data_IF_903817995743
#
_entry.id   IF_903817995743
#
_cell.length_a   1.000
_cell.length_b   1.000
_cell.length_c   1.000
_cell.angle_alpha   90.00
_cell.angle_beta   90.00
_cell.angle_gamma   90.00
#
_symmetry.space_group_name_H-M   'P 1'
#
loop_
_entity.id
_entity.type
_entity.pdbx_description
1 polymer ?
#
# COMPACT_ATOMS: atom_id res chain seq x y z
N UNK A 1 4.60 10.47 -0.14
CA UNK A 1 5.95 11.22 -0.80
C UNK A 1 6.56 10.33 -1.54
N UNK A 2 6.30 9.57 -2.56
CA UNK A 2 7.03 9.84 -3.71
C UNK A 2 7.52 11.09 -3.94
N UNK A 3 9.20 11.05 -3.67
CA UNK A 3 9.96 11.95 -4.00
C UNK A 3 9.41 13.64 -4.32
N UNK A 4 10.08 14.72 -3.56
CA UNK A 4 10.20 15.50 -3.63
C UNK A 4 10.45 15.98 -5.35
N UNK A 5 10.15 17.16 -5.84
CA UNK A 5 10.65 17.02 -7.41
C UNK A 5 12.54 17.17 -7.84
N UNK A 6 13.08 17.10 -6.46
CA UNK A 6 14.34 17.29 -6.81
C UNK A 6 14.73 15.77 -6.44
N UNK A 7 14.15 14.35 -5.64
CA UNK A 7 14.96 13.48 -5.61
C UNK A 7 14.29 12.70 -7.11
N UNK A 8 13.51 12.96 -7.59
CA UNK A 8 13.17 12.11 -9.18
C UNK A 8 14.44 12.41 -9.88
N UNK A 9 15.43 13.46 -10.26
CA UNK A 9 16.51 13.40 -11.01
C UNK A 9 17.56 12.32 -10.68
N UNK A 10 17.61 11.87 -9.22
CA UNK A 10 18.26 10.80 -8.79
C UNK A 10 18.32 9.83 -9.45
N UNK A 11 18.89 8.41 -10.39
CA UNK A 11 18.70 7.29 -11.33
C UNK A 11 18.43 6.41 -10.53
N UNK A 12 18.49 6.31 -9.26
CA UNK A 12 18.52 5.17 -8.04
C UNK A 12 16.95 5.20 -7.39
N UNK A 13 16.99 6.90 -7.42
CA UNK A 13 15.06 7.33 -7.06
C UNK A 13 14.44 6.58 -8.39
N UNK A 14 14.96 6.99 -9.20
CA UNK A 14 13.72 7.07 -11.13
C UNK A 14 13.35 5.64 -11.15
N UNK A 15 14.77 4.86 -10.99
CA UNK A 15 14.40 2.91 -11.16
C UNK A 15 13.72 2.69 -9.76
N UNK A 16 13.39 2.64 -8.80
CA UNK A 16 12.59 2.30 -7.69
C UNK A 16 11.07 2.70 -7.76
N UNK A 17 11.32 4.47 -7.96
CA UNK A 17 9.64 4.90 -8.53
C UNK A 17 9.39 3.87 -9.90
N UNK A 18 9.94 4.44 -10.76
CA UNK A 18 9.33 2.94 -11.78
C UNK A 18 8.79 1.64 -11.46
N UNK A 19 9.72 0.90 -10.57
CA UNK A 19 9.39 -0.51 -9.98
C UNK A 19 8.09 -0.16 -8.87
N UNK A 20 7.93 0.63 -8.55
CA UNK A 20 6.94 1.05 -7.25
C UNK A 20 5.69 1.30 -8.06
N UNK A 21 5.42 2.56 -9.32
CA UNK A 21 4.63 2.06 -10.37
C UNK A 21 4.13 1.31 -10.75
N UNK A 22 4.65 0.47 -10.79
CA UNK A 22 4.58 -1.03 -11.59
C UNK A 22 2.93 -1.98 -10.72
N UNK A 23 2.95 -1.52 -9.37
CA UNK A 23 2.37 -2.10 -8.27
C UNK A 23 0.61 -1.64 -8.59
N UNK A 24 0.52 -0.57 -9.12
CA UNK A 24 -0.82 -0.01 -9.20
C UNK A 24 -1.08 -0.22 -10.62
N UNK A 25 -0.86 -1.02 -10.91
CA UNK A 25 -1.60 -1.78 -12.59
C UNK A 25 -2.76 -2.01 -12.10
N UNK A 26 -3.90 -1.71 -12.87
CA UNK A 26 -5.42 -2.48 -12.69
C UNK A 26 -5.07 -4.20 -13.26
N UNK A 27 -5.67 -4.72 -11.65
CA UNK A 27 -5.76 -6.27 -12.30
C UNK A 27 -7.00 -6.42 -12.97
N UNK A 28 -6.70 -6.83 -13.86
CA UNK A 28 -8.02 -7.05 -15.17
C UNK A 28 -8.51 -9.07 -14.99
N UNK A 29 -7.52 -9.58 -13.79
CA UNK A 29 -8.04 -10.81 -14.55
C UNK A 29 -9.40 -11.31 -13.18
N UNK A 30 -9.50 -10.36 -12.81
CA UNK A 30 -11.18 -10.55 -11.71
C UNK A 30 -12.04 -9.69 -12.51
N UNK A 31 -11.59 -9.96 -13.74
CA UNK A 31 -13.51 -9.33 -15.05
C UNK A 31 -12.75 -10.51 -15.62
N UNK A 32 -13.58 -11.23 -16.48
CA UNK A 32 -13.85 -12.43 -17.46
C UNK A 32 -13.30 -11.56 -18.38
N UNK A 33 -12.76 -10.42 -18.85
CA UNK A 33 -12.05 -9.63 -19.76
C UNK A 33 -12.13 -10.04 -21.10
N UNK A 34 -11.28 -11.41 -20.98
CA UNK A 34 -11.00 -12.20 -22.45
C UNK A 34 -11.95 -12.76 -23.62
N UNK A 35 -12.77 -13.35 -22.46
CA UNK A 35 -13.56 -13.67 -22.92
C UNK A 35 -15.27 -13.26 -23.41
N UNK A 36 -15.41 -11.76 -22.78
CA UNK A 36 -16.78 -11.10 -22.73
C UNK A 36 -17.06 -10.24 -23.52
N UNK A 37 -17.50 -9.68 -24.81
CA UNK A 37 -17.22 -8.34 -25.40
C UNK A 37 -18.42 -7.69 -24.12
N UNK A 38 -19.09 -7.72 -23.52
CA UNK A 38 -20.08 -6.70 -23.39
C UNK A 38 -18.99 -6.21 -22.07
N UNK A 39 -17.94 -6.93 -20.93
CA UNK A 39 -17.02 -6.33 -20.19
C UNK A 39 -16.24 -5.54 -20.39
N UNK A 40 -15.91 -5.61 -21.77
CA UNK A 40 -14.86 -4.83 -22.63
C UNK A 40 -15.10 -3.82 -22.68
N UNK A 41 -16.35 -3.31 -23.15
CA UNK A 41 -17.16 -2.32 -23.66
C UNK A 41 -17.59 -1.44 -22.46
N UNK A 42 -18.08 -1.84 -21.71
CA UNK A 42 -18.11 -1.25 -20.23
C UNK A 42 -16.96 -0.61 -19.86
N UNK A 43 -15.71 -1.50 -19.61
CA UNK A 43 -14.26 -0.92 -18.83
C UNK A 43 -13.81 0.09 -20.15
N UNK A 44 -14.15 0.25 -21.54
CA UNK A 44 -13.84 0.86 -22.01
C UNK A 44 -14.65 2.05 -22.06
N UNK A 45 -15.76 2.75 -21.59
CA UNK A 45 -16.63 3.33 -21.21
C UNK A 45 -16.50 3.93 -19.86
N UNK A 46 -15.91 2.93 -19.25
CA UNK A 46 -16.18 3.66 -17.81
C UNK A 46 -14.55 4.13 -17.73
N UNK A 47 -13.45 3.89 -18.45
CA UNK A 47 -12.10 4.68 -18.58
C UNK A 47 -12.25 5.82 -18.89
N UNK A 48 -12.52 5.96 -20.30
CA UNK A 48 -13.07 7.17 -21.40
C UNK A 48 -13.25 8.20 -20.19
N UNK A 49 -13.38 9.69 -20.41
CA UNK A 49 -12.97 11.12 -20.00
C UNK A 49 -14.26 11.51 -19.28
N UNK A 50 -15.83 10.89 -19.85
CA UNK A 50 -17.06 11.08 -19.37
C UNK A 50 -17.13 10.23 -18.15
N UNK A 51 -16.78 8.85 -18.77
CA UNK A 51 -16.53 7.28 -17.34
C UNK A 51 -16.07 7.76 -16.43
N UNK A 52 -14.94 8.70 -16.48
CA UNK A 52 -14.15 8.84 -15.19
C UNK A 52 -14.83 10.14 -14.45
N UNK A 53 -15.65 11.19 -14.97
CA UNK A 53 -16.43 12.15 -14.40
C UNK A 53 -17.97 11.85 -13.60
N UNK A 54 -18.12 10.42 -14.91
CA UNK A 54 -19.60 10.03 -14.08
C UNK A 54 -19.41 8.98 -12.52
N UNK A 55 -17.66 8.23 -12.37
CA UNK A 55 -17.64 7.57 -11.79
C UNK A 55 -16.71 8.54 -10.25
N UNK A 56 -16.53 9.72 -10.79
CA UNK A 56 -16.01 10.78 -9.57
C UNK A 56 -16.80 11.64 -9.41
N UNK A 57 -18.32 11.81 -9.50
CA UNK A 57 -20.20 12.31 -9.56
C UNK A 57 -20.32 10.63 -8.45
N UNK A 58 -20.83 9.84 -8.42
CA UNK A 58 -20.85 8.61 -8.44
C UNK A 58 -19.82 8.80 -6.42
N UNK A 59 -18.86 9.22 -6.78
CA UNK A 59 -17.54 9.02 -5.58
C UNK A 59 -18.22 10.62 -5.07
N UNK A 60 -19.36 11.58 -4.57
CA UNK A 60 -19.47 12.92 -4.86
C UNK A 60 -18.94 13.02 -3.05
N UNK A 61 -18.31 14.57 -3.20
CA UNK A 61 -18.16 14.70 -1.65
C UNK A 61 -19.13 14.76 -0.99
N UNK A 62 -20.13 14.29 -0.38
CA UNK A 62 -21.03 13.84 0.42
C UNK A 62 -20.86 12.48 0.62
N UNK A 63 -20.99 11.89 -0.25
CA UNK A 63 -20.48 10.07 0.03
C UNK A 63 -19.18 9.81 0.43
N UNK A 64 -17.84 10.52 -0.10
CA UNK A 64 -17.01 10.23 0.90
C UNK A 64 -16.70 11.31 1.85
N UNK A 65 -17.33 11.94 2.71
CA UNK A 65 -17.39 12.20 4.27
C UNK A 65 -18.29 11.51 4.66
N UNK A 66 -19.34 11.13 4.46
CA UNK A 66 -20.31 10.19 4.78
C UNK A 66 -19.64 8.77 5.20
N UNK A 67 -18.67 8.24 4.34
CA UNK A 67 -17.97 7.31 4.11
C UNK A 67 -16.85 6.95 5.05
N UNK A 68 -16.11 8.78 5.15
CA UNK A 68 -14.96 9.28 6.17
C UNK A 68 -15.08 8.90 7.37
N UNK A 69 -16.43 9.17 7.86
CA UNK A 69 -16.80 9.32 9.07
C UNK A 69 -17.37 7.91 9.71
N UNK A 70 -17.80 6.66 8.93
CA UNK A 70 -18.42 6.09 9.27
C UNK A 70 -17.02 4.99 9.62
N UNK A 71 -16.00 5.49 8.35
CA UNK A 71 -14.74 4.71 8.51
C UNK A 71 -14.03 5.19 10.27
N UNK A 72 -13.90 6.48 10.25
CA UNK A 72 -13.58 6.71 11.90
C UNK A 72 -14.27 6.06 12.94
N UNK A 73 -15.66 6.04 13.03
CA UNK A 73 -16.55 5.20 13.67
C UNK A 73 -16.11 3.69 14.03
N UNK A 74 -15.73 3.32 13.01
CA UNK A 74 -15.39 1.55 13.07
C UNK A 74 -14.50 1.65 13.31
N UNK A 75 -13.12 2.11 13.08
CA UNK A 75 -11.85 2.53 13.79
C UNK A 75 -11.93 2.69 15.18
N UNK A 76 -12.66 3.38 15.40
CA UNK A 76 -12.48 3.71 16.75
C UNK A 76 -12.98 2.62 17.51
N UNK A 77 -14.49 1.95 17.29
CA UNK A 77 -14.81 0.84 17.82
C UNK A 77 -13.44 -0.28 18.08
N UNK A 78 -12.90 -0.75 16.80
CA UNK A 78 -12.05 -1.74 16.61
C UNK A 78 -10.95 -1.40 17.88
N UNK A 79 -10.53 -0.56 17.94
CA UNK A 79 -9.65 -0.11 18.43
C UNK A 79 -9.66 0.62 19.99
N UNK A 80 -11.13 0.66 20.43
CA UNK A 80 -11.60 1.23 21.89
C UNK A 80 -10.76 0.51 22.82
N UNK A 81 -10.51 -0.24 22.49
CA UNK A 81 -9.16 -1.14 23.73
C UNK A 81 -8.11 -0.40 23.93
N UNK A 82 -7.82 0.37 23.03
CA UNK A 82 -6.21 0.91 23.49
C UNK A 82 -5.87 2.38 24.09
N UNK A 83 -7.29 3.20 24.29
CA UNK A 83 -7.83 4.52 24.49
C UNK A 83 -7.65 5.06 23.67
N UNK A 84 -8.04 4.62 22.48
CA UNK A 84 -7.66 5.33 20.74
C UNK A 84 -8.28 6.78 21.29
N UNK A 85 -8.13 7.70 20.17
CA UNK A 85 -8.34 8.95 19.60
C UNK A 85 -9.37 9.59 20.62
N UNK A 86 -9.69 10.59 20.99
CA UNK A 86 -11.26 11.10 21.35
C UNK A 86 -12.01 11.31 19.72
N UNK A 87 -13.13 11.22 20.25
CA UNK A 87 -14.49 11.69 19.19
C UNK A 87 -14.21 12.81 18.09
N UNK A 88 -13.61 14.25 19.10
CA UNK A 88 -12.85 15.60 18.37
C UNK A 88 -11.91 15.34 17.43
N UNK A 89 -10.65 14.17 17.73
CA UNK A 89 -9.25 14.03 16.89
C UNK A 89 -10.06 13.29 16.03
N UNK A 90 -10.66 11.83 16.26
CA UNK A 90 -11.23 10.67 15.16
C UNK A 90 -12.31 11.87 14.53
N UNK A 91 -12.92 12.59 14.40
CA UNK A 91 -13.67 13.49 13.31
C UNK A 91 -13.02 14.32 12.62
N UNK A 92 -11.73 15.02 13.43
CA UNK A 92 -10.85 15.67 11.89
C UNK A 92 -9.55 14.79 11.11
N UNK A 93 -9.53 13.60 11.74
CA UNK A 93 -8.92 12.77 10.97
C UNK A 93 -10.01 12.69 9.66
N UNK A 94 -11.37 11.86 10.03
CA UNK A 94 -12.41 11.65 8.78
C UNK A 94 -12.26 12.72 7.86
N UNK A 95 -12.25 14.42 8.33
CA UNK A 95 -12.21 15.72 7.31
C UNK A 95 -11.01 15.26 6.72
N UNK A 96 -9.87 15.23 7.52
CA UNK A 96 -8.16 14.59 6.63
C UNK A 96 -8.49 14.12 5.54
N UNK A 97 -9.08 12.95 5.76
CA UNK A 97 -8.97 12.23 4.75
C UNK A 97 -9.87 11.79 3.92
N UNK A 98 -11.13 12.79 4.01
CA UNK A 98 -12.16 13.16 3.15
C UNK A 98 -11.71 14.04 1.97
N UNK A 99 -11.13 15.26 2.34
CA UNK A 99 -9.84 15.63 1.56
C UNK A 99 -8.94 15.04 0.71
N UNK A 100 -8.17 13.95 1.16
CA UNK A 100 -7.00 13.18 0.35
C UNK A 100 -7.88 12.44 -0.43
N UNK A 101 -9.17 11.80 -0.44
CA UNK A 101 -10.31 11.34 -1.74
C UNK A 101 -10.85 12.36 -2.92
N UNK A 102 -10.95 13.20 -2.38
CA UNK A 102 -11.50 14.70 -2.83
C UNK A 102 -10.52 14.75 -3.79
N UNK A 103 -9.62 15.29 -3.66
CA UNK A 103 -8.31 15.36 -4.52
C UNK A 103 -7.75 13.97 -5.13
N UNK A 104 -8.10 12.79 -4.83
CA UNK A 104 -7.90 11.90 -5.69
C UNK A 104 -9.04 11.53 -6.60
N UNK A 105 -9.92 12.19 -6.77
CA UNK A 105 -10.98 12.01 -7.58
C UNK A 105 -10.64 13.03 -8.64
N UNK A 106 -10.42 14.60 -8.50
CA UNK A 106 -9.51 15.15 -9.03
C UNK A 106 -8.46 14.75 -10.07
N UNK A 107 -7.55 14.17 -9.59
CA UNK A 107 -6.03 13.73 -10.12
C UNK A 107 -7.10 12.74 -11.23
N UNK A 108 -7.70 11.64 -10.50
CA UNK A 108 -8.58 10.47 -11.55
C UNK A 108 -9.02 10.93 -12.16
N UNK A 109 -9.99 11.83 -12.36
CA UNK A 109 -10.64 13.01 -13.60
C UNK A 109 -9.70 13.33 -14.59
N UNK A 110 -8.98 14.09 -14.47
CA UNK A 110 -7.40 14.41 -15.18
C UNK A 110 -6.57 13.31 -15.82
N UNK A 111 -6.71 12.29 -15.17
CA UNK A 111 -5.66 11.51 -15.89
C UNK A 111 -6.09 11.18 -17.33
N UNK A 112 -6.53 11.42 -18.11
CA UNK A 112 -7.55 11.09 -19.65
C UNK A 112 -5.89 11.73 -21.00
N UNK A 113 -4.98 12.37 -19.53
CA UNK A 113 -4.26 12.35 -20.94
C UNK A 113 -3.02 11.65 -20.94
N UNK A 114 -2.47 11.31 -22.72
CA UNK A 114 -1.71 9.92 -22.98
C UNK A 114 -0.21 10.48 -22.68
N UNK A 115 0.53 9.44 -21.73
CA UNK A 115 1.68 9.11 -22.12
C UNK A 115 2.28 8.02 -22.06
N UNK A 116 3.51 7.80 -23.10
CA UNK A 116 3.74 6.62 -23.46
C UNK A 116 4.90 5.61 -22.01
N UNK A 117 4.19 4.78 -21.78
CA UNK A 117 5.62 4.24 -20.96
C UNK A 117 6.18 2.94 -21.48
N UNK A 118 7.27 2.57 -20.85
CA UNK A 118 8.01 1.68 -21.44
C UNK A 118 7.73 0.30 -21.00
N UNK A 119 6.96 -0.93 -21.54
CA UNK A 119 7.21 -2.59 -21.89
C UNK A 119 6.67 -3.20 -20.14
N UNK A 120 5.36 -3.49 -20.30
CA UNK A 120 5.26 -4.57 -19.41
C UNK A 120 4.73 -5.70 -20.88
N UNK A 121 5.64 -6.92 -20.47
CA UNK A 121 5.47 -8.33 -21.33
C UNK A 121 4.64 -8.57 -21.00
N UNK A 122 3.44 -9.35 -19.73
CA UNK A 122 2.32 -9.50 -19.61
C UNK A 122 1.03 -9.22 -20.00
N UNK A 123 1.05 -7.52 -20.04
CA UNK A 123 -0.41 -6.91 -20.66
C UNK A 123 -0.11 -7.17 -22.02
N UNK A 124 1.23 -7.05 -22.81
CA UNK A 124 1.47 -7.11 -24.01
C UNK A 124 1.17 -7.96 -24.61
N UNK A 125 1.14 -9.07 -23.93
CA UNK A 125 0.89 -10.26 -24.04
C UNK A 125 -0.50 -11.36 -24.56
N UNK A 126 -1.39 -10.42 -23.69
CA UNK A 126 -2.87 -10.57 -23.55
C UNK A 126 -3.59 -9.54 -24.42
N UNK A 127 -3.19 -7.95 -24.37
CA UNK A 127 -3.77 -7.31 -25.32
C UNK A 127 -3.13 -6.34 -26.08
N UNK A 128 -1.92 -6.45 -26.39
CA UNK A 128 -1.07 -5.32 -27.00
C UNK A 128 -0.12 -4.11 -26.85
N UNK A 129 0.08 -3.43 -27.79
CA UNK A 129 1.08 -2.56 -27.04
C UNK A 129 0.44 -0.72 -27.00
N UNK A 130 -0.92 -1.58 -27.67
CA UNK A 130 -2.16 -0.17 -28.32
C UNK A 130 -3.02 -0.05 -27.03
N UNK A 131 -2.79 -1.12 -25.79
CA UNK A 131 -4.00 -1.15 -24.80
C UNK A 131 -3.49 -0.43 -23.56
N UNK A 132 -2.62 -0.50 -22.92
CA UNK A 132 -2.29 -0.09 -21.47
C UNK A 132 -2.62 1.51 -21.11
N UNK A 133 -2.59 2.10 -22.30
CA UNK A 133 -3.10 3.74 -22.26
C UNK A 133 -4.31 3.98 -22.78
N UNK A 134 -4.72 3.05 -23.13
CA UNK A 134 -6.47 3.24 -23.30
C UNK A 134 -7.12 2.97 -21.82
N UNK A 135 -6.73 2.29 -21.03
CA UNK A 135 -7.59 2.00 -19.40
C UNK A 135 -7.53 3.16 -18.48
N UNK A 136 -6.24 4.16 -18.79
CA UNK A 136 -6.25 5.35 -18.00
C UNK A 136 -5.66 4.80 -16.48
N UNK A 137 -4.14 4.09 -16.65
CA UNK A 137 -2.93 4.02 -15.85
C UNK A 137 -3.04 4.95 -14.95
N UNK A 138 -2.60 5.18 -13.90
CA UNK A 138 -2.83 6.12 -12.77
C UNK A 138 -1.37 6.96 -13.24
N UNK A 139 -1.17 8.36 -13.48
CA UNK A 139 0.45 8.80 -13.40
C UNK A 139 0.28 8.99 -12.21
N UNK A 140 1.37 8.03 -11.94
CA UNK A 140 2.14 8.35 -10.38
C UNK A 140 2.57 9.24 -10.02
N UNK A 141 3.76 9.81 -10.74
CA UNK A 141 4.20 10.98 -10.49
C UNK A 141 3.18 11.98 -10.05
N UNK A 142 2.05 12.37 -11.02
CA UNK A 142 0.92 13.23 -11.12
C UNK A 142 0.33 13.17 -9.83
N UNK A 143 -0.41 11.83 -9.48
CA UNK A 143 -0.97 11.53 -7.84
C UNK A 143 -0.45 11.75 -6.76
N UNK A 144 1.07 10.88 -7.02
CA UNK A 144 1.87 11.45 -5.36
C UNK A 144 1.85 13.15 -5.39
N UNK A 145 2.34 13.89 -6.56
CA UNK A 145 2.05 15.14 -6.36
C UNK A 145 1.02 16.02 -6.16
N UNK A 146 0.53 15.41 -6.53
CA UNK A 146 -1.33 16.02 -6.23
C UNK A 146 -1.98 15.79 -4.97
N UNK A 147 -1.43 14.67 -4.43
CA UNK A 147 -2.36 14.17 -3.02
C UNK A 147 -0.50 14.58 -1.57
N UNK A 148 0.32 14.96 -1.95
CA UNK A 148 1.64 15.37 -1.38
C UNK A 148 1.36 15.90 -0.42
N UNK A 149 0.65 17.14 -0.30
CA UNK A 149 0.42 18.03 0.85
C UNK A 149 -0.51 17.84 2.06
N UNK A 150 -1.89 17.26 0.80
CA UNK A 150 -2.63 16.49 2.28
C UNK A 150 -2.31 15.26 2.78
N UNK A 151 -1.98 14.36 2.51
CA UNK A 151 -0.74 13.03 3.28
C UNK A 151 0.40 13.55 3.85
N UNK A 152 0.84 14.87 3.69
CA UNK A 152 2.01 15.28 4.68
C UNK A 152 0.80 16.10 5.90
N UNK A 153 0.25 17.01 5.25
CA UNK A 153 -0.62 17.93 6.98
C UNK A 153 -1.39 15.91 7.51
N UNK A 154 -1.64 15.23 6.79
CA UNK A 154 -2.50 14.15 7.56
C UNK A 154 -1.51 13.77 8.29
N UNK A 155 0.06 13.17 7.67
CA UNK A 155 0.78 12.52 8.32
C UNK A 155 1.75 13.80 9.78
N UNK A 156 1.84 14.97 9.76
CA UNK A 156 2.33 15.94 10.18
C UNK A 156 1.40 15.95 11.46
N UNK A 157 0.16 15.85 11.65
CA UNK A 157 -0.72 16.00 12.56
C UNK A 157 -0.28 15.01 13.98
N UNK A 158 0.25 14.04 13.32
CA UNK A 158 0.75 12.85 14.01
C UNK A 158 2.01 12.73 14.59
N UNK A 159 2.88 13.73 13.80
CA UNK A 159 4.37 13.46 14.33
C UNK A 159 4.78 14.49 15.04
N UNK A 160 3.49 15.66 15.37
CA UNK A 160 3.31 16.45 17.04
C UNK A 160 3.08 15.69 17.94
N UNK A 161 1.96 14.81 17.88
CA UNK A 161 1.80 14.10 18.93
C UNK A 161 2.78 12.97 19.33
N UNK A 162 3.30 12.49 18.91
CA UNK A 162 4.42 11.42 19.47
C UNK A 162 3.64 10.31 19.83
N UNK A 163 2.29 9.94 19.38
CA UNK A 163 1.51 8.74 19.39
C UNK A 163 1.33 7.38 18.42
N UNK A 164 2.13 6.81 18.42
CA UNK A 164 1.87 5.78 17.36
C UNK A 164 0.45 5.22 17.51
N UNK A 165 -0.70 5.45 18.44
CA UNK A 165 -2.00 4.68 18.44
C UNK A 165 -2.18 5.51 16.81
N UNK A 166 -2.09 6.83 17.19
CA UNK A 166 -2.53 7.72 15.39
C UNK A 166 -2.31 7.04 14.29
N UNK A 167 -1.20 6.57 14.13
CA UNK A 167 -0.98 6.06 13.11
C UNK A 167 -1.33 4.75 12.69
N UNK A 168 -1.63 3.83 13.84
CA UNK A 168 -2.43 3.08 14.27
C UNK A 168 -4.26 3.13 13.66
N UNK A 169 -4.56 4.18 14.00
CA UNK A 169 -5.58 4.73 13.79
C UNK A 169 -5.88 5.24 12.38
N UNK A 170 -5.00 5.76 11.39
CA UNK A 170 -4.97 6.76 10.23
C UNK A 170 -5.04 5.24 9.00
N UNK A 171 -3.83 4.47 9.33
CA UNK A 171 -4.18 3.21 8.06
C UNK A 171 -5.44 2.60 8.30
N UNK A 172 -5.93 2.12 9.44
CA UNK A 172 -7.15 1.20 9.92
C UNK A 172 -8.15 2.31 8.66
N UNK A 173 -8.16 3.18 9.18
CA UNK A 173 -9.43 4.26 8.63
C UNK A 173 -9.33 4.76 7.55
N UNK A 174 -8.20 4.61 6.80
CA UNK A 174 -7.63 4.79 5.67
C UNK A 174 -8.13 2.96 4.59
N UNK A 175 -8.02 2.00 5.26
CA UNK A 175 -8.53 0.73 5.02
C UNK A 175 -9.65 0.64 5.08
N UNK A 176 -10.99 1.25 5.91
CA UNK A 176 -12.09 1.14 5.84
C UNK A 176 -12.69 2.05 5.22
N UNK A 177 -12.35 3.17 4.99
CA UNK A 177 -12.55 4.19 4.08
C UNK A 177 -12.27 3.45 2.32
N UNK A 178 -11.37 3.18 2.14
CA UNK A 178 -11.23 2.08 0.85
C UNK A 178 -12.39 1.44 0.71
N UNK A 179 -12.53 0.38 1.74
CA UNK A 179 -13.42 -0.27 1.80
C UNK A 179 -15.10 -0.23 1.42
N UNK A 180 -15.62 1.00 2.26
CA UNK A 180 -16.85 1.49 2.16
C UNK A 180 -16.80 2.17 0.84
N UNK A 181 -15.82 2.69 0.51
CA UNK A 181 -15.90 3.45 -1.04
C UNK A 181 -16.11 2.56 -1.95
N UNK A 182 -15.36 1.66 -2.36
CA UNK A 182 -15.13 0.08 -2.99
C UNK A 182 -16.70 -0.24 -3.48
N UNK A 183 -17.54 -0.25 -2.12
CA UNK A 183 -18.63 -1.06 -2.09
C UNK A 183 -19.55 -0.26 -2.98
N UNK A 184 -19.61 1.51 -3.27
CA UNK A 184 -20.24 2.14 -3.87
C UNK A 184 -20.00 1.83 -5.55
N UNK A 185 -18.88 1.05 -5.89
CA UNK A 185 -18.40 0.91 -7.54
C UNK A 185 -18.98 -0.45 -7.92
N UNK A 186 -18.92 -0.37 -8.81
CA UNK A 186 -19.78 -1.57 -10.13
C UNK A 186 -18.44 -2.41 -10.61
N UNK A 187 -18.41 -3.50 -10.58
CA UNK A 187 -17.18 -4.42 -10.85
C UNK A 187 -15.64 -3.66 -11.72
N UNK A 188 -16.51 -3.25 -13.10
CA UNK A 188 -15.32 -2.15 -13.44
C UNK A 188 -14.77 -1.47 -13.12
N UNK A 189 -15.78 -0.47 -12.63
CA UNK A 189 -15.48 0.94 -11.84
C UNK A 189 -14.53 0.56 -10.56
N UNK A 190 -14.45 -0.71 -9.88
CA UNK A 190 -13.37 -1.22 -9.06
C UNK A 190 -11.99 -1.48 -9.64
N UNK A 191 -12.08 -1.91 -10.52
CA UNK A 191 -10.69 -2.35 -11.01
C UNK A 191 -9.62 -1.15 -11.44
N UNK A 192 -10.83 0.47 -11.87
CA UNK A 192 -9.72 1.39 -12.69
C UNK A 192 -9.74 1.93 -11.29
N UNK A 193 -10.33 1.44 -10.31
CA UNK A 193 -10.33 2.63 -9.11
C UNK A 193 -9.36 1.96 -8.06
N UNK A 194 -9.12 0.70 -8.17
CA UNK A 194 -8.35 0.02 -6.97
C UNK A 194 -6.99 0.68 -6.88
N UNK A 195 -6.28 0.86 -8.28
CA UNK A 195 -5.13 1.57 -8.03
C UNK A 195 -4.60 2.67 -7.41
N UNK A 196 -5.94 3.66 -7.37
CA UNK A 196 -5.71 5.05 -6.74
C UNK A 196 -5.62 4.45 -5.53
N UNK A 197 -6.69 4.23 -4.97
CA UNK A 197 -7.18 3.71 -3.33
C UNK A 197 -6.01 3.11 -2.80
N UNK A 198 -5.36 2.20 -3.74
CA UNK A 198 -4.24 1.17 -2.85
C UNK A 198 -2.90 2.25 -2.55
N UNK A 199 -2.62 3.50 -3.97
CA UNK A 199 -1.87 4.12 -3.92
C UNK A 199 -1.79 5.06 -2.24
N UNK A 200 -3.19 5.73 -2.62
CA UNK A 200 -3.45 6.49 -1.11
C UNK A 200 -3.58 5.43 0.21
N UNK A 201 -3.44 4.18 0.71
CA UNK A 201 -3.37 3.18 1.39
C UNK A 201 -1.66 2.78 1.59
N UNK A 202 -0.95 2.65 0.59
CA UNK A 202 0.25 2.48 0.70
C UNK A 202 1.14 3.50 0.96
N UNK A 203 0.60 4.96 0.79
CA UNK A 203 0.95 6.22 1.31
C UNK A 203 1.24 6.09 2.95
N UNK A 204 0.09 5.77 3.19
CA UNK A 204 -0.22 5.91 4.66
C UNK A 204 0.42 4.79 5.66
N UNK A 205 0.43 3.82 4.87
CA UNK A 205 1.18 2.36 5.39
C UNK A 205 2.45 2.03 5.45
N UNK A 206 3.01 2.46 4.38
CA UNK A 206 4.49 2.16 4.08
C UNK A 206 5.77 3.41 4.37
N UNK A 207 6.91 2.86 4.62
CA UNK A 207 8.06 3.91 4.60
C UNK A 207 8.21 4.51 2.95
N UNK A 208 7.79 4.18 2.09
CA UNK A 208 8.02 4.19 0.38
C UNK A 208 8.96 5.63 0.28
N UNK A 209 8.99 6.82 0.93
CA UNK A 209 9.37 7.89 0.56
C UNK A 209 10.41 7.35 1.22
N UNK A 210 10.87 6.92 2.74
CA UNK A 210 12.17 6.96 3.08
C UNK A 210 12.69 5.92 2.78
N UNK A 211 12.53 4.96 2.01
CA UNK A 211 13.18 3.86 1.01
C UNK A 211 13.70 4.60 -0.56
N UNK A 212 13.17 5.62 -0.95
CA UNK A 212 13.51 6.56 -2.14
C UNK A 212 14.51 7.45 -1.53
N UNK A 213 14.48 8.01 -0.72
CA UNK A 213 15.13 9.04 0.24
C UNK A 213 16.71 8.28 0.56
N UNK A 214 16.34 6.97 1.43
CA UNK A 214 17.37 6.36 1.42
C UNK A 214 18.17 5.99 0.45
N UNK A 215 17.62 4.97 -0.71
CA UNK A 215 18.29 5.05 -2.11
C UNK A 215 19.10 6.06 -2.91
N UNK A 216 18.70 7.11 -3.07
CA UNK A 216 19.07 8.52 -3.24
C UNK A 216 20.58 8.19 -2.33
N UNK A 217 20.91 8.16 -1.48
CA UNK A 217 22.48 7.89 -1.12
C UNK A 217 23.27 7.26 -1.62
N UNK A 218 22.59 5.92 -2.66
CA UNK A 218 23.24 5.11 -3.15
C UNK A 218 23.97 5.63 -5.12
N UNK A 219 24.89 5.18 -5.22
CA UNK A 219 24.91 4.54 -6.41
C UNK A 219 24.35 3.38 -7.22
N UNK A 220 23.74 3.59 -7.90
CA UNK A 220 22.60 2.42 -9.03
C UNK A 220 23.11 1.54 -8.95
N UNK A 221 24.98 1.31 -9.11
CA UNK A 221 25.90 -0.03 -9.44
C UNK A 221 26.11 -0.12 -7.88
N UNK A 222 25.83 0.13 -6.81
CA UNK A 222 26.04 -0.48 -5.56
C UNK A 222 25.78 -1.37 -5.23
N UNK A 223 26.22 -3.04 -4.31
CA UNK A 223 25.60 -4.02 -4.15
C UNK A 223 24.38 -3.72 -3.64
N UNK A 224 24.30 -3.11 -2.48
CA UNK A 224 23.52 -2.86 -1.65
C UNK A 224 21.89 -1.94 -2.73
N UNK A 225 22.21 -1.40 -3.48
CA UNK A 225 21.10 -0.92 -4.29
C UNK A 225 20.32 -1.77 -4.98
N UNK A 226 21.38 -2.66 -5.96
CA UNK A 226 20.92 -3.37 -6.94
C UNK A 226 20.22 -4.62 -6.02
N UNK A 227 20.50 -5.25 -4.85
CA UNK A 227 19.61 -6.26 -3.96
C UNK A 227 18.08 -5.86 -3.94
N UNK A 228 18.44 -4.73 -3.67
CA UNK A 228 16.93 -3.77 -3.69
C UNK A 228 16.09 -3.93 -4.72
N UNK A 229 16.43 -3.32 -5.60
CA UNK A 229 15.82 -3.15 -6.95
C UNK A 229 15.26 -4.51 -7.20
N UNK A 230 16.59 -5.28 -7.37
CA UNK A 230 15.99 -6.90 -7.72
C UNK A 230 14.91 -7.66 -7.43
N UNK A 231 14.75 -7.08 -5.77
CA UNK A 231 13.71 -7.86 -5.07
C UNK A 231 12.58 -7.15 -4.43
N UNK A 232 12.16 -5.68 -4.95
CA UNK A 232 11.10 -5.26 -4.66
C UNK A 232 10.06 -5.56 -5.78
N UNK A 233 10.59 -6.06 -7.23
CA UNK A 233 9.49 -6.29 -7.90
C UNK A 233 8.58 -7.57 -6.86
N UNK A 234 9.30 -8.38 -6.30
CA UNK A 234 8.71 -9.73 -6.10
C UNK A 234 8.16 -9.33 -5.07
N UNK A 235 8.08 -8.08 -3.89
CA UNK A 235 7.15 -7.98 -2.54
C UNK A 235 6.29 -9.07 -2.46
N UNK A 236 5.03 -8.56 -3.42
CA UNK A 236 3.81 -9.22 -3.44
C UNK A 236 3.42 -10.48 -3.69
N UNK A 237 4.44 -11.33 -4.49
CA UNK A 237 4.66 -12.79 -4.30
C UNK A 237 5.26 -13.43 -3.23
N UNK A 238 5.98 -12.93 -2.90
CA UNK A 238 6.65 -13.22 -1.07
C UNK A 238 5.57 -12.93 -0.21
N UNK A 239 4.97 -12.18 -0.14
CA UNK A 239 3.49 -12.07 0.89
C UNK A 239 2.76 -12.48 0.76
N UNK A 240 2.07 -13.22 -0.75
CA UNK A 240 1.32 -14.05 -1.01
C UNK A 240 1.34 -15.26 -0.64
N UNK A 241 2.62 -15.97 -0.59
CA UNK A 241 3.55 -17.37 -0.88
C UNK A 241 3.10 -17.31 0.92
N UNK A 242 3.71 -16.10 2.18
CA UNK A 242 3.57 -16.42 2.83
C UNK A 242 1.82 -16.27 3.86
N UNK A 243 1.47 -15.43 3.24
CA UNK A 243 -0.21 -15.25 3.79
C UNK A 243 -0.55 -17.13 3.88
N UNK A 244 -0.46 -17.65 2.44
CA UNK A 244 -0.89 -19.27 2.60
C UNK A 244 -0.13 -20.12 3.41
N UNK A 245 0.63 -20.34 3.57
CA UNK A 245 1.51 -20.78 4.62
C UNK A 245 0.92 -20.14 6.15
N UNK A 246 0.82 -19.32 6.51
CA UNK A 246 0.40 -19.06 7.80
C UNK A 246 -1.27 -18.85 7.86
N UNK A 247 -1.92 -19.45 6.85
CA UNK A 247 -3.54 -20.03 6.67
C UNK A 247 -3.06 -21.33 7.49
N UNK A 248 -2.05 -22.64 6.77
CA UNK A 248 -1.90 -23.35 7.15
C UNK A 248 -1.46 -23.35 8.63
N UNK A 249 -0.56 -22.73 8.87
CA UNK A 249 0.09 -22.86 10.34
C UNK A 249 -1.50 -22.41 11.87
N UNK A 250 -2.41 -21.42 11.16
CA UNK A 250 -2.90 -21.33 12.16
C UNK A 250 -4.37 -20.85 11.68
N UNK A 251 -4.94 -22.20 11.30
CA UNK A 251 -5.94 -22.58 10.46
C UNK A 251 -7.39 -21.95 11.41
N UNK A 252 -7.35 -21.85 12.53
CA UNK A 252 -8.36 -21.69 13.08
C UNK A 252 -7.82 -20.17 14.11
N UNK A 253 -7.12 -19.07 13.78
CA UNK A 253 -7.14 -18.42 14.16
C UNK A 253 -8.21 -17.40 13.59
N UNK A 254 -8.78 -16.78 14.55
CA UNK A 254 -9.47 -15.25 14.08
C UNK A 254 -9.38 -14.28 14.96
N UNK A 255 -8.91 -13.07 14.36
CA UNK A 255 -8.97 -11.84 15.30
C UNK A 255 -10.52 -10.89 15.09
N UNK A 256 -10.25 -9.90 15.68
CA UNK A 256 -11.72 -9.22 15.58
C UNK A 256 -12.38 -8.70 14.73
N UNK A 257 -11.77 -8.98 13.59
CA UNK A 257 -12.19 -8.54 12.06
C UNK A 257 -12.45 -10.02 11.27
N UNK A 258 -12.19 -11.76 11.86
CA UNK A 258 -12.87 -12.41 11.76
C UNK A 258 -11.75 -13.61 11.29
N UNK A 259 -11.58 -14.66 10.25
CA UNK A 259 -10.47 -15.58 10.25
C UNK A 259 -9.43 -15.08 9.25
N UNK A 260 -9.11 -16.14 8.77
CA UNK A 260 -7.67 -15.49 8.21
C UNK A 260 -8.28 -15.57 6.57
N UNK A 261 -9.57 -16.93 6.52
CA UNK A 261 -10.33 -16.72 4.84
C UNK A 261 -10.79 -15.23 4.95
N UNK A 262 -11.45 -14.06 5.46
CA UNK A 262 -11.77 -13.11 5.92
C UNK A 262 -11.30 -11.86 4.35
N UNK A 263 -11.71 -12.12 3.62
CA UNK A 263 -11.21 -11.21 2.72
C UNK A 263 -10.42 -9.93 3.46
N UNK A 264 -11.09 -8.87 3.94
CA UNK A 264 -10.48 -8.10 5.05
C UNK A 264 -9.36 -7.84 5.69
N UNK A 265 -9.40 -9.36 6.12
CA UNK A 265 -8.15 -9.80 7.39
C UNK A 265 -7.08 -10.21 6.41
N UNK A 266 -7.35 -11.03 4.90
CA UNK A 266 -6.53 -11.11 4.05
C UNK A 266 -5.73 -10.07 3.65
N UNK A 267 -6.35 -9.14 3.34
CA UNK A 267 -6.26 -7.44 2.48
C UNK A 267 -4.94 -7.11 3.45
N UNK A 268 -5.53 -6.76 4.97
CA UNK A 268 -4.66 -6.43 5.93
C UNK A 268 -3.59 -6.90 5.76
N UNK A 269 -3.43 -8.35 5.81
CA UNK A 269 -1.79 -9.74 6.68
C UNK A 269 -1.42 -9.23 5.03
N UNK A 270 -2.10 -9.08 3.49
CA UNK A 270 -0.73 -8.86 2.55
C UNK A 270 -0.18 -7.59 2.54
N UNK A 271 -0.94 -6.21 3.06
CA UNK A 271 -0.24 -5.02 3.19
C UNK A 271 0.46 -5.37 4.24
N UNK A 272 0.52 -5.54 5.76
CA UNK A 272 1.29 -5.88 6.95
C UNK A 272 2.65 -6.85 5.95
N UNK A 273 2.45 -7.67 5.68
CA UNK A 273 3.48 -8.56 5.14
C UNK A 273 4.79 -7.23 3.99
N UNK A 274 3.92 -6.78 3.32
CA UNK A 274 4.68 -5.78 2.09
C UNK A 274 4.75 -4.39 3.35
N UNK A 275 5.22 -3.93 3.89
CA UNK A 275 5.29 -3.12 5.37
C UNK A 275 6.35 -3.77 5.75
N UNK A 276 6.54 -4.70 6.65
CA UNK A 276 7.80 -5.25 6.60
C UNK A 276 8.92 -5.72 5.75
N UNK A 277 8.32 -5.97 4.11
CA UNK A 277 9.41 -5.55 3.16
C UNK A 277 9.96 -4.52 3.49
N UNK A 278 9.12 -3.30 3.03
CA UNK A 278 9.53 -2.10 3.34
C UNK A 278 10.53 -1.56 4.23
N UNK A 279 10.63 -1.78 5.31
CA UNK A 279 10.82 -1.16 6.73
C UNK A 279 12.23 -2.06 6.49
N UNK A 280 12.65 -3.65 5.65
CA UNK A 280 13.68 -4.14 5.80
C UNK A 280 14.95 -3.31 4.45
N UNK A 281 14.00 -3.07 3.66
CA UNK A 281 14.49 -2.64 2.40
C UNK A 281 15.06 -0.78 3.67
N UNK A 282 14.34 -0.38 3.45
CA UNK A 282 14.55 1.02 4.99
C UNK A 282 15.79 0.46 5.53
N UNK A 283 16.09 -0.26 6.18
CA UNK A 283 17.27 -0.80 7.03
C UNK A 283 18.68 -1.06 6.65
N UNK A 284 18.31 -1.79 5.29
CA UNK A 284 19.81 -1.95 4.24
C UNK A 284 20.13 -0.69 3.60
N UNK A 285 19.35 -0.36 3.23
CA UNK A 285 19.95 1.34 2.68
C UNK A 285 20.27 2.02 3.77
N UNK A 286 19.51 2.21 4.66
CA UNK A 286 20.27 2.79 5.66
C UNK A 286 21.50 2.60 6.67
N UNK A 287 21.87 1.13 6.46
CA UNK A 287 22.48 0.30 7.44
C UNK A 287 21.99 0.72 8.67
N UNK A 288 21.01 0.66 8.82
CA UNK A 288 20.41 0.73 10.39
C UNK A 288 18.77 -0.06 10.45
N UNK A 289 18.76 -0.71 12.16
CA UNK A 289 17.79 -1.31 12.70
C UNK A 289 17.00 -0.60 13.23
N UNK A 290 17.07 0.87 13.70
CA UNK A 290 16.95 1.88 14.71
C UNK A 290 15.09 2.44 13.73
N UNK A 291 14.58 1.71 12.73
CA UNK A 291 13.25 2.65 12.68
C UNK A 291 12.65 0.95 12.94
N UNK A 292 13.07 -0.11 12.75
CA UNK A 292 12.45 -1.20 13.31
C UNK A 292 11.94 -1.40 14.68
N UNK A 293 13.04 -1.05 15.51
CA UNK A 293 13.07 -0.45 16.72
C UNK A 293 11.96 -0.02 17.57
N UNK A 294 12.04 1.46 16.88
CA UNK A 294 11.38 2.93 17.25
C UNK A 294 10.02 3.05 16.92
N UNK A 295 9.47 2.22 15.81
CA UNK A 295 8.57 2.38 14.46
C UNK A 295 7.38 1.32 14.49
N UNK A 296 8.31 0.47 13.72
CA UNK A 296 6.98 -1.00 13.42
C UNK A 296 6.75 -1.57 14.04
N UNK A 297 7.70 -2.09 15.51
CA UNK A 297 7.67 -2.62 16.51
C UNK A 297 6.62 -2.20 17.25
N UNK A 298 6.56 -0.64 17.70
CA UNK A 298 5.78 0.00 18.33
C UNK A 298 4.36 -0.33 18.08
N UNK A 299 4.39 0.07 16.07
CA UNK A 299 3.32 -0.13 15.93
C UNK A 299 2.21 -0.97 16.42
N UNK A 300 3.26 -2.10 15.42
CA UNK A 300 2.60 -3.91 15.95
C UNK A 300 2.00 -4.13 16.98
N UNK A 301 2.86 -3.57 18.37
CA UNK A 301 2.77 -4.17 19.94
C UNK A 301 0.43 -3.31 19.98
N UNK A 302 0.71 -1.78 19.71
CA UNK A 302 -0.25 -1.29 19.60
C UNK A 302 -1.43 -1.91 18.79
N UNK A 303 -1.31 -2.09 17.61
CA UNK A 303 -2.37 -2.62 16.31
C UNK A 303 -2.90 -4.26 17.16
N UNK A 304 -1.75 -5.19 17.19
CA UNK A 304 -1.83 -6.75 17.24
C UNK A 304 -3.07 -6.57 18.53
N UNK A 305 -2.44 -6.58 19.28
CA UNK A 305 -2.92 -6.39 21.03
C UNK A 305 -4.59 -6.06 20.38
N UNK A 306 -4.27 -4.94 19.98
CA UNK A 306 -6.03 -4.40 19.87
C UNK A 306 -7.10 -5.26 18.99
N UNK A 307 -6.24 -6.31 17.95
CA UNK A 307 -7.21 -6.71 16.97
C UNK A 307 -7.26 -8.23 17.50
N UNK A 308 -6.88 -8.20 18.29
CA UNK A 308 -6.88 -9.69 19.14
C UNK A 308 -5.66 -10.88 18.21
N UNK A 309 -4.72 -10.44 16.96
CA UNK A 309 -3.77 -10.91 16.62
C UNK A 309 -2.59 -11.03 17.97
N UNK A 310 -2.60 -12.90 17.65
CA UNK A 310 -1.53 -13.58 18.16
C UNK A 310 -0.28 -12.93 17.88
N UNK A 311 0.19 -12.99 18.96
CA UNK A 311 2.33 -12.97 18.69
C UNK A 311 2.69 -13.51 18.17
N UNK A 312 2.55 -14.98 18.63
CA UNK A 312 2.95 -16.21 17.87
C UNK A 312 2.90 -16.30 16.57
N UNK A 313 1.61 -16.02 16.08
CA UNK A 313 1.01 -15.44 14.38
C UNK A 313 2.06 -14.74 13.95
N UNK A 314 2.31 -13.38 14.52
CA UNK A 314 3.35 -12.49 14.11
C UNK A 314 4.60 -12.74 13.78
N UNK A 315 5.31 -13.26 15.05
CA UNK A 315 6.58 -13.49 15.13
C UNK A 315 6.84 -14.85 13.94
N UNK A 316 6.21 -16.05 13.97
CA UNK A 316 6.25 -16.94 12.48
C UNK A 316 5.94 -16.06 11.73
N UNK A 317 5.25 -15.06 11.29
CA UNK A 317 4.98 -14.40 9.90
C UNK A 317 6.18 -14.03 9.76
N UNK A 318 6.55 -13.15 10.78
CA UNK A 318 7.95 -12.42 10.30
C UNK A 318 9.26 -13.15 9.92
N UNK A 319 9.64 -14.49 10.79
CA UNK A 319 10.36 -15.38 10.46
C UNK A 319 10.11 -15.99 8.79
N UNK A 320 9.21 -16.68 9.02
CA UNK A 320 8.98 -17.23 7.38
C UNK A 320 8.87 -15.82 6.04
N UNK A 321 8.88 -14.76 6.59
CA UNK A 321 9.51 -13.84 5.34
C UNK A 321 10.86 -13.56 4.88
N UNK A 322 11.49 -13.13 6.43
CA UNK A 322 12.39 -13.20 6.26
C UNK A 322 13.66 -13.91 5.77
N UNK A 323 13.00 -15.34 6.35
CA UNK A 323 13.39 -16.94 5.14
C UNK A 323 13.10 -16.76 3.90
N UNK A 324 12.19 -16.25 3.35
CA UNK A 324 11.55 -16.93 1.96
C UNK A 324 12.12 -15.79 1.41
N UNK A 325 12.39 -14.34 1.75
CA UNK A 325 13.55 -12.89 1.07
C UNK A 325 14.93 -13.87 0.85
N UNK A 326 15.10 -14.68 2.26
CA UNK A 326 16.85 -14.85 2.16
C UNK A 326 17.31 -15.93 1.10
N UNK A 327 16.52 -16.57 0.94
CA UNK A 327 16.21 -18.07 -0.46
C UNK A 327 15.77 -17.22 -1.28
N UNK A 328 15.41 -16.41 -1.93
CA UNK A 328 15.20 -15.84 -3.47
C UNK A 328 16.67 -15.27 -3.69
N UNK A 329 17.55 -14.69 -2.38
CA UNK A 329 18.55 -13.67 -2.62
C UNK A 329 20.09 -15.12 -3.70
N UNK A 330 21.17 -14.40 -3.94
CA UNK A 330 22.02 -15.29 -4.57
C UNK A 330 23.24 -14.76 -3.49
N UNK A 331 23.89 -16.16 -3.20
CA UNK A 331 25.28 -16.49 -1.67
C UNK A 331 25.67 -15.35 -1.48
N UNK A 332 26.10 -14.30 -2.87
CA UNK A 332 26.44 -12.64 -2.11
C UNK A 332 25.94 -11.67 -1.64
N UNK A 333 24.55 -11.78 -1.83
CA UNK A 333 23.30 -11.03 -1.87
C UNK A 333 22.73 -11.06 -0.37
N UNK A 334 23.11 -12.53 0.09
CA UNK A 334 22.73 -12.95 1.43
C UNK A 334 23.38 -12.53 2.37
N UNK A 335 25.20 -12.23 2.12
CA UNK A 335 25.47 -11.77 3.13
C UNK A 335 25.36 -10.58 3.13
N UNK A 336 25.43 -9.48 2.55
CA UNK A 336 24.25 -7.72 2.52
C UNK A 336 23.15 -7.65 3.64
N UNK A 337 22.76 -8.36 3.15
CA UNK A 337 20.98 -8.88 3.84
C UNK A 337 20.90 -9.46 5.01
N UNK A 338 21.33 -10.65 5.32
CA UNK A 338 21.46 -11.23 6.29
C UNK A 338 21.86 -10.14 8.09
N UNK A 339 22.42 -9.42 7.98
CA UNK A 339 22.32 -8.93 9.16
C UNK A 339 20.87 -8.05 9.56
N UNK A 340 20.55 -7.51 8.83
CA UNK A 340 19.10 -7.19 8.56
C UNK A 340 17.81 -7.78 8.69
N UNK A 341 18.09 -8.66 8.12
CA UNK A 341 16.81 -9.95 8.00
C UNK A 341 16.98 -10.77 9.65
N UNK A 342 18.28 -10.87 10.39
CA UNK A 342 17.83 -11.41 11.52
C UNK A 342 17.73 -10.37 12.64
N UNK A 343 18.05 -8.85 12.56
CA UNK A 343 18.01 -8.10 13.23
C UNK A 343 15.80 -7.35 13.50
N UNK A 344 15.22 -8.03 12.05
CA UNK A 344 14.23 -7.52 11.80
C UNK A 344 13.33 -9.12 12.76
N UNK A 345 14.16 -10.01 12.96
CA UNK A 345 13.17 -11.38 13.29
C UNK A 345 13.50 -11.35 14.93
N UNK A 346 15.23 -10.79 15.56
CA UNK A 346 15.35 -10.19 17.18
C UNK A 346 14.56 -9.32 17.41
N UNK A 347 14.26 -8.41 17.04
CA UNK A 347 13.50 -7.30 17.10
C UNK A 347 11.80 -7.36 17.80
N UNK A 348 11.08 -8.36 17.35
CA UNK A 348 10.15 -8.89 18.06
C UNK A 348 10.22 -9.91 19.03
N UNK A 349 9.26 -9.91 19.62
CA UNK A 349 9.03 -10.83 21.41
C UNK A 349 8.74 -11.98 20.48
N UNK A 350 9.13 -12.60 21.19
CA UNK A 350 9.06 -14.45 20.97
C UNK A 350 7.50 -14.59 21.40
#
# INVERSE_FOLDING_TARGET
MLVSSQLSEVPAVERLVNIWAARYCPDLSVLSVGSDPVVRHQLREAASENGRVQIAHKLDERLIKEKCVLAAIRTKELLAHCKALDLVEAGRLADSASRVYRKLLEVYQESSSVVAMPSKRRLWETFGDASLVTWGMPQIEKLAYGLEPLLLELQEQYLVSKDWRSLSFITTQINFSNALLREQLTPVERVLMNPYLKFVEEQVALPWQRVCAAAAKHSPDSPIFMVVEQNLPMASEISTAIYYQLRGFFPNHSSRRGGLDNPGVKHSCLRDLDMFQAYLWLCTLEKSLKFVEQELLAMCIMVFESLGILWKMTTKANELLMHEILERLEFHQKSLINPYTKGMVEAFPA
#
